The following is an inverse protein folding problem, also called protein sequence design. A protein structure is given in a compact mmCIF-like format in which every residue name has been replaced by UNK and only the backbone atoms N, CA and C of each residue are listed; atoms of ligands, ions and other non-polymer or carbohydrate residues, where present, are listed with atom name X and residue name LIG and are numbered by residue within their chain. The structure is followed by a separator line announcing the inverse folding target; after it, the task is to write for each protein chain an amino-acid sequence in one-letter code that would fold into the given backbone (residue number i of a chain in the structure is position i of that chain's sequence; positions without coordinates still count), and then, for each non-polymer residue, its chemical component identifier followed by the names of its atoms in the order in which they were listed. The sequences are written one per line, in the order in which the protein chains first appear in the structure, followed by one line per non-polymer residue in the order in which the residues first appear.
data_IF_463577923444
#
_entry.id   IF_463577923444
#
_cell.length_a   1.000
_cell.length_b   1.000
_cell.length_c   1.000
_cell.angle_alpha   90.00
_cell.angle_beta   90.00
_cell.angle_gamma   90.00
#
_symmetry.space_group_name_H-M   'P 1'
#
loop_
_entity.id
_entity.type
_entity.pdbx_description
1 polymer ?
#
# COMPACT_ATOMS: atom_id res chain seq x y z
N UNK A 1 25.31 -34.15 -20.32
CA UNK A 1 24.21 -33.39 -19.50
C UNK A 1 24.48 -32.75 -19.07
N UNK A 2 23.58 -31.08 -19.50
CA UNK A 2 24.34 -29.89 -18.86
C UNK A 2 22.56 -29.56 -18.46
N UNK A 3 22.86 -29.25 -17.03
CA UNK A 3 21.15 -28.64 -16.21
C UNK A 3 20.92 -27.26 -16.81
N UNK A 4 20.07 -27.24 -17.59
CA UNK A 4 19.81 -25.78 -17.97
C UNK A 4 18.55 -25.48 -17.05
N UNK A 5 19.95 -24.87 -16.20
CA UNK A 5 18.66 -23.65 -15.24
C UNK A 5 18.51 -22.23 -15.69
N UNK A 6 18.13 -21.89 -16.40
CA UNK A 6 16.84 -20.94 -16.78
C UNK A 6 16.55 -20.57 -15.21
N UNK A 7 16.78 -19.75 -14.18
CA UNK A 7 16.80 -18.45 -13.65
C UNK A 7 16.31 -17.69 -14.35
N UNK A 8 14.99 -17.22 -14.52
CA UNK A 8 14.22 -16.30 -14.95
C UNK A 8 14.96 -14.80 -14.18
N UNK A 9 16.29 -14.75 -14.03
CA UNK A 9 16.55 -13.21 -13.45
C UNK A 9 15.52 -12.08 -13.77
N UNK A 10 14.83 -11.64 -12.77
CA UNK A 10 14.20 -10.11 -12.44
C UNK A 10 15.09 -8.89 -13.28
N UNK A 11 14.41 -8.21 -14.70
CA UNK A 11 15.41 -7.24 -14.59
C UNK A 11 15.36 -6.44 -13.01
N UNK A 12 16.77 -6.14 -12.64
CA UNK A 12 17.19 -5.03 -12.11
C UNK A 12 16.74 -3.73 -12.33
N UNK A 13 15.76 -3.71 -11.82
CA UNK A 13 15.38 -2.27 -11.50
C UNK A 13 16.48 -1.68 -10.78
N UNK A 14 16.17 -0.48 -10.85
CA UNK A 14 17.16 0.81 -10.32
C UNK A 14 16.88 0.40 -8.79
N UNK A 15 17.72 -0.13 -8.13
CA UNK A 15 17.75 -0.62 -6.25
C UNK A 15 17.51 0.63 -5.78
N UNK A 16 16.35 0.48 -4.54
CA UNK A 16 16.02 1.36 -3.97
C UNK A 16 18.09 1.51 -2.50
N UNK A 17 18.48 0.18 -2.94
CA UNK A 17 19.86 0.52 -2.07
C UNK A 17 20.93 1.28 -2.53
N UNK A 18 20.45 2.36 -3.27
CA UNK A 18 21.65 4.12 -3.69
C UNK A 18 20.85 4.95 -3.50
N UNK A 19 19.64 5.38 -3.49
CA UNK A 19 19.04 6.18 -3.16
C UNK A 19 18.80 7.45 -2.00
N UNK A 20 19.39 8.63 -2.32
CA UNK A 20 18.91 8.95 -0.40
C UNK A 20 17.40 9.23 -0.44
N UNK A 21 17.62 8.71 1.22
CA UNK A 21 16.34 8.58 1.84
C UNK A 21 15.19 9.63 1.42
N UNK A 22 15.44 10.78 0.93
CA UNK A 22 14.72 12.21 0.46
C UNK A 22 14.08 12.06 -1.25
N UNK A 23 14.92 11.17 -2.18
CA UNK A 23 15.05 10.46 -3.13
C UNK A 23 14.07 9.52 -2.83
N UNK A 24 14.21 8.17 -2.25
CA UNK A 24 13.04 7.18 -1.83
C UNK A 24 11.86 8.11 -1.46
N UNK A 25 11.58 8.91 -0.89
CA UNK A 25 10.63 9.19 -0.03
C UNK A 25 9.55 9.85 -1.45
N UNK A 26 10.29 10.98 -2.27
CA UNK A 26 9.47 11.44 -3.40
C UNK A 26 9.14 10.44 -4.49
N UNK A 27 10.18 8.94 -4.48
CA UNK A 27 9.46 8.31 -5.60
C UNK A 27 8.52 7.26 -5.57
N UNK A 28 8.53 6.87 -3.74
CA UNK A 28 7.61 5.87 -3.01
C UNK A 28 6.26 7.02 -3.24
N UNK A 29 6.06 8.35 -2.81
CA UNK A 29 5.18 9.36 -3.26
C UNK A 29 4.44 9.59 -4.13
N UNK A 30 5.63 9.98 -5.50
CA UNK A 30 4.64 9.85 -6.58
C UNK A 30 4.12 8.44 -7.30
N UNK A 31 4.33 7.62 -7.10
CA UNK A 31 4.00 6.12 -7.75
C UNK A 31 2.43 5.90 -7.14
N UNK A 32 2.67 6.04 -5.27
CA UNK A 32 1.21 5.87 -4.67
C UNK A 32 0.38 6.81 -5.08
N UNK A 33 0.82 8.32 -5.46
CA UNK A 33 -0.39 9.24 -5.86
C UNK A 33 -0.58 9.06 -7.59
N UNK A 34 -0.05 8.26 -8.09
CA UNK A 34 -0.12 7.99 -9.73
C UNK A 34 -1.50 6.72 -9.03
N UNK A 35 -0.52 5.97 -8.62
CA UNK A 35 -1.91 4.90 -8.10
C UNK A 35 -3.64 5.04 -7.85
N UNK A 36 -3.80 5.83 -6.57
CA UNK A 36 -4.44 6.40 -6.27
C UNK A 36 -5.69 7.05 -6.88
N UNK A 37 -4.97 8.63 -7.70
CA UNK A 37 -5.75 8.96 -9.17
C UNK A 37 -6.13 7.91 -10.33
N UNK A 38 -5.63 7.02 -10.44
CA UNK A 38 -6.51 5.87 -11.34
C UNK A 38 -7.08 4.97 -10.55
N UNK A 39 -7.41 4.92 -9.22
CA UNK A 39 -8.40 4.13 -8.16
C UNK A 39 -9.30 5.14 -8.35
N UNK A 40 -9.02 6.18 -7.94
CA UNK A 40 -10.42 7.52 -7.97
C UNK A 40 -11.56 7.17 -9.19
N UNK A 41 -10.65 6.80 -10.54
CA UNK A 41 -11.13 6.97 -12.03
C UNK A 41 -12.52 5.55 -12.17
N UNK A 42 -11.99 4.88 -10.98
CA UNK A 42 -13.16 3.49 -10.78
C UNK A 42 -13.97 3.67 -9.55
N UNK A 43 -13.76 4.65 -8.51
CA UNK A 43 -14.97 5.15 -7.75
C UNK A 43 -15.94 6.76 -8.42
N UNK A 44 -15.48 7.22 -9.37
CA UNK A 44 -15.97 8.24 -9.87
C UNK A 44 -17.13 7.59 -11.09
N UNK A 45 -16.56 6.64 -11.65
CA UNK A 45 -17.95 5.55 -11.93
C UNK A 45 -18.90 4.56 -11.03
N UNK A 46 -19.77 5.17 -10.61
CA UNK A 46 -21.22 5.33 -9.62
C UNK A 46 -21.55 3.94 -9.51
N UNK A 47 -22.31 4.35 -11.29
CA UNK A 47 -23.73 3.67 -11.66
C UNK A 47 -22.55 2.16 -11.52
N UNK A 48 -21.25 1.85 -12.43
CA UNK A 48 -21.11 0.86 -12.62
C UNK A 48 -19.97 -0.05 -11.04
N UNK A 49 -20.63 0.87 -10.07
CA UNK A 49 -19.22 0.54 -9.15
C UNK A 49 -20.40 0.14 -8.16
N UNK A 50 -22.06 0.24 -8.54
CA UNK A 50 -22.87 0.19 -7.90
C UNK A 50 -23.66 -1.47 -8.20
N UNK A 51 -23.36 -1.30 -9.59
CA UNK A 51 -23.53 -3.02 -9.93
C UNK A 51 -22.32 -3.68 -9.70
N UNK A 52 -21.26 -3.58 -9.31
CA UNK A 52 -20.35 -4.96 -9.23
C UNK A 52 -20.51 -5.34 -7.75
N UNK A 53 -19.80 -6.55 -7.55
CA UNK A 53 -20.19 -7.57 -6.23
C UNK A 53 -19.51 -6.65 -4.84
N UNK A 54 -20.34 -6.69 -3.96
CA UNK A 54 -19.83 -6.05 -2.61
C UNK A 54 -18.62 -6.52 -1.75
N UNK A 55 -18.12 -7.84 -1.92
CA UNK A 55 -16.72 -8.25 -1.53
C UNK A 55 -15.49 -7.31 -2.82
N UNK A 56 -16.20 -7.33 -3.77
CA UNK A 56 -14.87 -6.63 -5.03
C UNK A 56 -15.04 -4.87 -4.84
N UNK A 57 -16.37 -4.43 -4.10
CA UNK A 57 -15.99 -3.35 -3.67
C UNK A 57 -14.82 -2.91 -2.77
N UNK A 58 -15.64 -3.94 -1.70
CA UNK A 58 -14.59 -3.78 -0.26
C UNK A 58 -13.26 -4.06 -0.48
N UNK A 59 -12.64 -4.72 -1.42
CA UNK A 59 -11.57 -5.37 -2.27
C UNK A 59 -10.83 -3.80 -2.44
N UNK A 60 -11.64 -2.91 -3.55
CA UNK A 60 -11.03 -1.81 -3.75
C UNK A 60 -11.17 -0.86 -3.12
N UNK A 61 -12.14 -0.52 -2.22
CA UNK A 61 -11.95 0.37 -0.44
C UNK A 61 -10.49 -0.11 0.26
N UNK A 62 -9.78 -1.42 0.33
CA UNK A 62 -9.15 -1.67 1.06
C UNK A 62 -7.88 -1.32 0.72
N UNK A 63 -7.94 -1.49 -0.80
CA UNK A 63 -6.37 -1.34 -1.57
C UNK A 63 -6.52 0.75 -1.19
N UNK A 64 -7.72 1.58 -1.21
CA UNK A 64 -7.67 2.90 -1.20
C UNK A 64 -6.98 3.14 0.06
N UNK A 65 -7.74 2.93 1.17
CA UNK A 65 -7.50 2.90 2.75
C UNK A 65 -5.89 2.87 2.50
N UNK A 66 -5.36 1.20 2.34
CA UNK A 66 -3.81 1.17 2.82
C UNK A 66 -3.14 2.52 1.84
N UNK A 67 -3.35 2.27 0.71
CA UNK A 67 -2.66 3.96 -0.17
C UNK A 67 -2.96 5.03 0.67
N UNK A 68 -3.92 5.57 1.16
CA UNK A 68 -3.95 7.07 1.68
C UNK A 68 -3.00 6.53 3.40
N UNK A 69 -3.54 5.36 3.76
CA UNK A 69 -2.36 5.23 5.06
C UNK A 69 -0.66 5.37 4.51
N UNK A 70 -0.36 5.05 3.81
CA UNK A 70 1.31 5.17 2.93
C UNK A 70 1.43 6.53 2.84
N UNK A 71 0.65 7.28 1.94
CA UNK A 71 0.81 8.57 1.81
C UNK A 71 1.33 9.29 3.15
N UNK A 72 0.25 8.85 4.13
CA UNK A 72 -0.04 9.68 5.27
C UNK A 72 1.24 9.57 6.44
N UNK A 73 1.58 7.95 6.39
CA UNK A 73 2.72 7.94 7.09
C UNK A 73 4.46 8.09 6.42
N UNK A 74 4.31 8.32 5.05
CA UNK A 74 5.64 8.00 4.00
C UNK A 74 6.33 9.24 4.41
N UNK A 75 5.99 10.55 4.90
CA UNK A 75 6.98 11.37 5.76
C UNK A 75 7.32 11.16 7.24
N UNK A 76 6.85 10.96 7.98
CA UNK A 76 6.67 10.24 9.74
C UNK A 76 7.62 9.14 9.57
N UNK A 77 7.33 8.03 8.77
CA UNK A 77 7.75 6.73 8.99
C UNK A 77 8.53 5.92 7.98
N UNK A 78 9.05 6.98 6.93
CA UNK A 78 9.86 6.11 5.70
C UNK A 78 11.19 5.77 6.34
N UNK A 79 11.81 6.18 7.45
CA UNK A 79 13.19 5.69 7.65
C UNK A 79 13.04 5.11 8.38
N UNK A 80 11.68 4.31 8.96
CA UNK A 80 11.63 3.20 9.96
C UNK A 80 10.82 1.89 9.09
N UNK A 81 10.74 2.27 8.18
CA UNK A 81 9.95 0.78 7.10
C UNK A 81 10.93 0.20 6.54
N UNK A 82 11.24 -1.35 6.46
CA UNK A 82 12.15 -2.48 6.43
C UNK A 82 12.20 -2.18 4.89
N UNK A 83 13.61 -2.26 4.52
CA UNK A 83 13.49 -2.84 3.21
C UNK A 83 12.43 -3.72 2.02
N UNK A 84 11.88 -4.47 3.06
CA UNK A 84 10.60 -5.31 2.47
C UNK A 84 9.50 -4.34 2.43
N UNK A 85 8.66 -4.07 3.14
CA UNK A 85 8.03 -3.20 2.83
C UNK A 85 7.77 -1.80 1.72
N UNK A 86 9.14 -1.03 1.96
CA UNK A 86 9.22 -0.87 0.14
C UNK A 86 9.25 -1.69 -0.53
N UNK A 87 9.51 -2.65 -0.66
CA UNK A 87 9.30 -3.49 -1.76
C UNK A 87 8.22 -3.79 -2.42
N UNK A 88 7.27 -4.29 -1.45
CA UNK A 88 6.14 -4.27 -1.45
C UNK A 88 5.28 -3.58 -2.02
N UNK A 89 5.64 -2.33 -1.25
CA UNK A 89 4.81 -1.26 -2.01
C UNK A 89 5.11 -0.83 -3.82
N UNK A 90 6.74 -0.78 -4.15
CA UNK A 90 7.26 -0.87 -5.25
C UNK A 90 6.11 -2.14 -6.33
N UNK A 91 6.18 -3.24 -5.54
CA UNK A 91 5.52 -4.68 -6.82
C UNK A 91 4.12 -4.36 -6.49
N UNK A 92 3.10 -3.77 -5.84
CA UNK A 92 2.13 -3.42 -6.02
C UNK A 92 1.91 -2.11 -7.21
N UNK A 93 2.43 -1.35 -6.40
CA UNK A 93 2.64 -0.38 -7.72
C UNK A 93 2.61 -0.11 -9.03
N UNK A 94 3.64 -1.08 -9.28
CA UNK A 94 4.18 -1.88 -10.83
C UNK A 94 3.06 -2.97 -11.22
N UNK A 95 2.60 -3.77 -10.49
CA UNK A 95 1.37 -4.90 -10.74
C UNK A 95 0.21 -4.29 -11.40
N UNK A 96 0.06 -3.24 -9.82
CA UNK A 96 -1.07 -1.90 -10.99
C UNK A 96 -1.14 -1.96 -11.90
N UNK A 97 0.38 -1.02 -12.31
CA UNK A 97 0.50 -0.26 -13.12
C UNK A 97 0.44 -1.34 -14.85
N UNK A 98 0.55 -2.44 -14.53
CA UNK A 98 -0.22 -3.45 -15.59
C UNK A 98 -1.34 -3.35 -15.98
N UNK A 99 -2.33 -3.18 -15.29
CA UNK A 99 -3.42 -3.19 -15.14
C UNK A 99 -3.66 -2.14 -16.47
N UNK A 100 -4.98 -2.56 -17.40
CA UNK A 100 -4.75 -1.77 -18.36
C UNK A 100 -6.42 -0.60 -18.14
N UNK A 101 -6.47 0.63 -17.73
CA UNK A 101 -7.26 1.32 -18.17
C UNK A 101 -8.18 1.80 -18.97
N UNK A 102 -7.62 1.50 -20.47
CA UNK A 102 -7.75 2.22 -21.50
C UNK A 102 -9.40 1.76 -22.13
N UNK A 103 -10.36 2.48 -21.95
CA UNK A 103 -11.94 2.27 -22.32
C UNK A 103 -12.45 1.89 -21.26
N UNK A 104 -11.83 2.47 -19.66
CA UNK A 104 -12.43 1.98 -18.66
C UNK A 104 -13.90 1.84 -18.32
N UNK A 105 -14.78 2.57 -19.47
CA UNK A 105 -16.16 2.19 -19.22
C UNK A 105 -16.60 0.90 -20.08
N UNK A 106 -15.84 0.56 -20.75
CA UNK A 106 -16.48 -0.93 -21.97
C UNK A 106 -15.18 -2.12 -20.92
N UNK A 107 -14.34 -1.70 -20.23
CA UNK A 107 -13.34 -2.31 -19.24
C UNK A 107 -13.54 -2.63 -17.65
N UNK A 108 -14.71 -2.21 -17.65
CA UNK A 108 -14.70 -1.98 -16.54
C UNK A 108 -14.99 -3.23 -15.32
N UNK A 109 -15.78 -4.26 -15.58
CA UNK A 109 -15.35 -5.77 -14.95
C UNK A 109 -14.34 -5.89 -14.71
N UNK A 110 -13.32 -5.90 -15.88
CA UNK A 110 -12.24 -6.42 -15.85
C UNK A 110 -11.00 -5.81 -15.11
N UNK A 111 -10.88 -4.23 -14.96
CA UNK A 111 -10.50 -3.19 -14.17
C UNK A 111 -10.34 -3.71 -13.08
N UNK A 112 -11.64 -4.29 -12.25
CA UNK A 112 -12.21 -4.29 -10.95
C UNK A 112 -11.69 -5.72 -10.66
N UNK A 113 -11.83 -6.55 -11.60
CA UNK A 113 -11.57 -8.02 -10.86
C UNK A 113 -10.13 -8.29 -11.28
N UNK A 114 -9.17 -7.28 -11.93
CA UNK A 114 -7.18 -7.25 -11.86
C UNK A 114 -7.22 -6.38 -10.82
N UNK A 115 -7.70 -6.08 -9.93
CA UNK A 115 -7.65 -4.97 -8.67
C UNK A 115 -8.00 -5.74 -7.89
N UNK A 116 -8.86 -6.53 -7.67
CA UNK A 116 -9.26 -7.30 -6.31
C UNK A 116 -8.18 -8.65 -6.59
N UNK A 117 -8.04 -9.20 -7.51
CA UNK A 117 -7.27 -10.47 -7.76
C UNK A 117 -5.85 -9.55 -7.07
N UNK A 118 -5.05 -8.31 -7.23
CA UNK A 118 -4.27 -7.59 -6.48
C UNK A 118 -4.23 -7.30 -5.12
N UNK A 119 -5.43 -7.47 -4.96
CA UNK A 119 -5.47 -7.43 -3.12
C UNK A 119 -5.85 -8.31 -2.50
N UNK A 120 -5.68 -9.75 -3.48
CA UNK A 120 -5.63 -10.81 -2.65
C UNK A 120 -4.09 -11.49 -2.46
N UNK A 121 -3.44 -10.47 -3.10
CA UNK A 121 -2.10 -10.90 -3.27
C UNK A 121 -1.26 -10.26 -1.78
N UNK A 122 -2.19 -9.88 -1.42
CA UNK A 122 -1.46 -9.45 -0.02
C UNK A 122 -0.36 -8.27 0.32
N UNK A 123 0.04 -7.89 -0.80
CA UNK A 123 1.47 -6.70 -0.79
C UNK A 123 1.19 -5.61 0.38
N UNK A 124 0.10 -4.99 0.19
CA UNK A 124 -0.06 -4.09 1.43
C UNK A 124 -0.98 -4.96 2.99
N UNK A 125 -0.56 -5.85 3.20
CA UNK A 125 -1.28 -6.71 4.38
C UNK A 125 -0.53 -6.38 5.59
N UNK A 126 0.76 -6.37 5.45
CA UNK A 126 1.24 -5.60 6.51
C UNK A 126 1.16 -4.22 7.64
N UNK A 127 0.24 -3.39 6.54
CA UNK A 127 -0.43 -2.07 6.94
C UNK A 127 -1.36 -2.10 7.99
N UNK A 128 -2.13 -3.20 7.59
CA UNK A 128 -3.39 -4.15 9.05
C UNK A 128 -2.21 -4.14 10.46
N UNK A 129 -1.55 -4.63 10.17
CA UNK A 129 -0.69 -5.03 11.57
C UNK A 129 -0.24 -3.74 11.97
N UNK A 130 0.00 -2.78 11.48
CA UNK A 130 0.01 -1.48 11.91
C UNK A 130 -0.75 -0.69 12.38
N UNK A 131 -1.68 -0.42 11.53
CA UNK A 131 -3.32 0.53 12.04
C UNK A 131 -3.61 -0.86 13.68
N UNK A 132 -3.47 -1.66 13.98
CA UNK A 132 -3.91 -2.57 15.55
C UNK A 132 -3.15 -1.74 16.32
N UNK A 133 -1.59 -2.10 15.55
CA UNK A 133 -0.52 -1.58 16.63
C UNK A 133 -0.36 -0.48 16.85
N UNK A 134 -1.23 0.60 16.58
CA UNK A 134 -0.77 2.22 16.50
C UNK A 134 -2.35 2.36 17.13
N UNK A 135 -3.43 1.35 17.69
CA UNK A 135 -4.80 1.87 18.13
C UNK A 135 -4.21 1.17 19.24
N UNK A 136 -3.88 0.06 19.82
CA UNK A 136 -3.86 -0.99 20.85
C UNK A 136 -2.29 0.10 21.61
N UNK A 137 -1.37 0.98 20.68
CA UNK A 137 -0.32 1.51 21.78
C UNK A 137 -1.05 2.92 22.28
N UNK A 138 -1.79 3.71 21.62
CA UNK A 138 -2.55 4.68 22.45
C UNK A 138 -3.11 3.71 23.79
N UNK A 139 -3.22 2.63 24.16
CA UNK A 139 -4.28 1.94 25.48
C UNK A 139 -2.61 1.83 26.35
N UNK A 140 -2.40 2.56 26.63
CA UNK A 140 -1.57 2.36 27.73
C UNK A 140 0.16 2.97 28.18
N UNK A 141 0.62 2.67 29.25
CA UNK A 141 0.25 3.35 30.32
C UNK A 141 1.14 4.85 31.05
N UNK A 142 -0.07 5.52 31.58
CA UNK A 142 0.57 6.28 32.73
C UNK A 142 1.41 6.03 33.61
N UNK A 143 2.57 6.33 33.58
CA UNK A 143 3.23 5.52 35.07
C UNK A 143 3.67 7.43 35.16
N UNK A 144 2.78 7.71 36.55
CA UNK A 144 3.04 8.56 37.45
C UNK A 144 3.77 8.11 38.05
N UNK A 145 5.18 9.01 38.27
CA UNK A 145 6.46 7.94 39.57
C UNK A 145 6.90 9.25 39.80
N UNK A 146 6.41 9.60 41.28
CA UNK A 146 7.26 9.90 42.62
C UNK A 146 6.77 11.57 42.36
N UNK A 147 6.69 12.36 44.18
CA UNK A 147 7.06 13.60 44.40
C UNK A 147 6.23 13.62 45.67
N UNK A 148 6.71 13.08 47.09
CA UNK A 148 6.51 13.72 48.37
C UNK A 148 5.98 14.88 48.51
N UNK A 149 4.48 14.66 49.42
CA UNK A 149 4.70 15.59 50.59
C UNK A 149 4.15 15.23 51.73
N UNK A 150 4.30 15.51 53.22
CA UNK A 150 3.59 15.71 54.21
C UNK A 150 3.14 16.07 55.18
N UNK A 151 2.53 15.98 56.32
CA UNK A 151 1.65 16.46 56.94
C UNK A 151 0.58 16.94 56.34
N UNK A 152 -0.49 16.73 56.84
CA UNK A 152 -1.26 16.44 58.80
C UNK A 152 -2.30 15.44 58.72
#
# INVERSE_FOLDING_TARGET
MVPLQYRIAAPSLPSFARRDPVDLLAIVSSKVNAVIKKLQAIFDRKDQLLDTPHDHRLALQRIGDRLEWILDNITENSTSWTRSQQQNIDWFCKEFGKVRFSGLGQNFEHVVKALVELEHFGYLDWIVVQFVSQIVGCSGPQRGHNGLSRAL
#
